data_IF_686463048623
#
_entry.id   IF_686463048623
#
_cell.length_a   1.000
_cell.length_b   1.000
_cell.length_c   1.000
_cell.angle_alpha   90.00
_cell.angle_beta   90.00
_cell.angle_gamma   90.00
#
_symmetry.space_group_name_H-M   'P 1'
#
loop_
_entity.id
_entity.type
_entity.pdbx_description
1 polymer ?
#
# COMPACT_ATOMS: atom_id res chain seq x y z
N UNK A 1 -8.43 4.67 2.01
CA UNK A 1 -9.03 4.06 2.25
C UNK A 1 -10.13 3.77 3.66
N UNK A 2 -10.76 3.60 3.45
CA UNK A 2 -12.24 3.97 4.90
C UNK A 2 -11.84 2.87 5.67
N UNK A 3 -12.19 3.55 6.94
CA UNK A 3 -12.21 2.60 8.08
C UNK A 3 -13.06 1.36 7.48
N UNK A 4 -14.34 1.34 7.37
CA UNK A 4 -14.72 0.35 7.29
C UNK A 4 -14.75 -0.73 5.98
N UNK A 5 -13.84 -0.64 5.56
CA UNK A 5 -12.52 -1.75 4.29
C UNK A 5 -11.98 -2.27 5.26
N UNK A 6 -11.56 -1.57 6.25
CA UNK A 6 -10.43 -2.17 7.31
C UNK A 6 -11.38 -3.10 8.27
N UNK A 7 -12.17 -2.52 8.71
CA UNK A 7 -12.89 -3.76 9.75
C UNK A 7 -14.12 -4.64 9.18
N UNK A 8 -14.71 -4.58 7.68
CA UNK A 8 -15.69 -5.45 7.18
C UNK A 8 -14.98 -5.93 5.60
N UNK A 9 -14.27 -6.06 5.90
CA UNK A 9 -13.16 -6.06 4.35
C UNK A 9 -13.60 -5.97 3.28
N UNK A 10 -13.54 -6.15 1.64
CA UNK A 10 -14.24 -5.89 0.55
C UNK A 10 -14.54 -7.10 0.10
N UNK A 11 -15.63 -7.11 -1.14
CA UNK A 11 -16.38 -5.70 -1.03
C UNK A 11 -17.68 -5.77 -0.06
N UNK A 12 -17.64 -4.88 1.13
CA UNK A 12 -18.39 -5.31 2.33
C UNK A 12 -19.81 -4.75 2.18
N UNK A 13 -19.64 -4.01 1.40
CA UNK A 13 -20.71 -3.16 1.14
C UNK A 13 -22.44 -3.61 0.52
N UNK A 14 -21.91 -4.68 -0.49
CA UNK A 14 -22.71 -5.46 -1.26
C UNK A 14 -23.03 -6.60 0.18
N UNK A 15 -22.04 -7.36 0.20
CA UNK A 15 -22.07 -8.39 1.22
C UNK A 15 -23.05 -8.27 2.35
N UNK A 16 -22.89 -7.41 3.50
CA UNK A 16 -23.60 -6.76 4.40
C UNK A 16 -24.91 -6.09 4.51
N UNK A 17 -25.41 -5.54 2.85
CA UNK A 17 -26.53 -5.01 2.82
C UNK A 17 -26.69 -3.86 3.05
N UNK A 18 -25.59 -2.80 3.29
CA UNK A 18 -24.93 -1.29 4.11
C UNK A 18 -26.20 -0.22 2.99
N UNK A 19 -26.78 0.42 3.99
CA UNK A 19 -27.88 1.29 4.04
C UNK A 19 -27.05 2.24 4.67
N UNK A 20 -26.70 3.73 3.74
CA UNK A 20 -26.80 4.68 3.54
C UNK A 20 -27.58 5.76 3.87
N UNK A 21 -28.18 6.61 4.73
CA UNK A 21 -29.09 7.79 5.21
C UNK A 21 -28.45 8.81 4.64
N UNK A 22 -28.08 9.46 3.20
CA UNK A 22 -27.42 10.82 2.60
C UNK A 22 -27.95 11.49 3.76
N UNK A 23 -29.21 12.11 4.27
CA UNK A 23 -29.91 12.86 4.90
C UNK A 23 -29.30 13.03 6.28
N UNK A 24 -29.11 12.36 6.95
CA UNK A 24 -28.48 12.31 8.26
C UNK A 24 -26.96 11.81 8.67
N UNK A 25 -26.55 11.32 7.07
CA UNK A 25 -24.92 10.81 7.16
C UNK A 25 -24.60 9.85 7.71
N UNK A 26 -25.23 8.72 7.88
CA UNK A 26 -25.27 7.55 8.77
C UNK A 26 -25.31 6.35 8.05
N UNK A 27 -24.52 5.50 8.30
CA UNK A 27 -24.57 4.40 7.41
C UNK A 27 -24.92 3.18 8.43
N UNK A 28 -26.05 2.45 8.04
CA UNK A 28 -26.77 1.05 9.25
C UNK A 28 -26.18 -0.06 8.36
N UNK A 29 -25.94 -1.35 9.26
CA UNK A 29 -25.11 -2.88 8.43
C UNK A 29 -26.07 -3.68 9.66
N UNK A 30 -25.86 -4.94 8.85
CA UNK A 30 -27.07 -6.02 9.76
C UNK A 30 -25.43 -6.85 9.93
N UNK A 31 -24.94 -7.41 11.01
CA UNK A 31 -23.84 -7.97 10.91
C UNK A 31 -23.72 -8.92 12.34
N UNK A 32 -24.08 -10.08 11.90
CA UNK A 32 -23.88 -11.33 12.78
C UNK A 32 -25.58 -11.25 13.80
N UNK A 33 -26.96 -10.63 13.54
CA UNK A 33 -27.86 -10.78 13.89
C UNK A 33 -27.95 -9.25 14.87
N UNK A 34 -27.25 -8.52 14.80
CA UNK A 34 -27.24 -7.48 15.29
C UNK A 34 -27.09 -6.08 14.26
N UNK A 35 -27.66 -4.81 14.64
CA UNK A 35 -27.74 -3.91 13.66
C UNK A 35 -26.91 -3.16 14.22
N UNK A 36 -25.87 -2.56 13.50
CA UNK A 36 -24.90 -1.80 13.93
C UNK A 36 -25.13 -0.14 13.23
N UNK A 37 -24.71 0.83 13.51
CA UNK A 37 -24.95 2.58 12.89
C UNK A 37 -23.45 2.66 13.13
N UNK A 38 -23.37 3.35 11.90
CA UNK A 38 -22.10 4.53 11.92
C UNK A 38 -22.47 6.18 11.93
N UNK A 39 -22.35 6.51 12.95
CA UNK A 39 -22.72 8.00 13.63
C UNK A 39 -21.28 9.00 13.06
N UNK A 40 -22.07 9.90 12.10
CA UNK A 40 -20.82 10.85 11.97
C UNK A 40 -20.04 11.43 13.24
N UNK A 41 -19.03 11.70 13.03
CA UNK A 41 -18.21 12.00 14.24
C UNK A 41 -18.28 13.65 13.93
N UNK A 42 -19.17 13.89 15.28
CA UNK A 42 -19.37 15.08 15.78
C UNK A 42 -17.87 15.66 16.04
N UNK A 43 -17.45 16.27 15.39
CA UNK A 43 -16.19 17.01 15.47
C UNK A 43 -16.36 18.04 16.54
N UNK A 44 -15.96 17.68 18.17
CA UNK A 44 -15.87 18.35 19.13
C UNK A 44 -17.09 18.01 20.24
N UNK A 45 -16.87 17.18 20.99
CA UNK A 45 -17.14 17.54 22.38
C UNK A 45 -16.72 17.26 23.41
N UNK A 46 -14.99 17.68 24.05
CA UNK A 46 -14.60 17.51 25.31
C UNK A 46 -15.57 18.10 26.50
N UNK A 47 -16.90 18.56 26.69
CA UNK A 47 -17.76 18.53 27.47
C UNK A 47 -18.78 17.66 27.20
N UNK A 48 -19.94 17.67 28.13
CA UNK A 48 -20.89 16.90 28.14
C UNK A 48 -21.21 15.63 28.56
N UNK A 49 -21.64 15.73 30.03
CA UNK A 49 -22.44 15.03 30.84
C UNK A 49 -23.66 14.82 30.01
N UNK A 50 -24.23 13.77 29.59
CA UNK A 50 -25.81 13.74 28.65
C UNK A 50 -25.57 12.41 27.71
N UNK A 51 -26.36 11.38 28.21
CA UNK A 51 -26.56 10.26 27.41
C UNK A 51 -25.67 9.23 27.29
N UNK A 52 -25.87 8.45 27.84
CA UNK A 52 -25.22 6.79 27.84
C UNK A 52 -26.23 6.00 27.05
N UNK A 53 -25.52 6.60 25.74
CA UNK A 53 -25.19 5.20 24.93
C UNK A 53 -23.62 5.08 24.66
N UNK A 54 -23.61 3.29 25.44
CA UNK A 54 -21.94 3.17 25.29
C UNK A 54 -21.77 2.76 23.78
N UNK A 55 -20.89 3.91 23.38
CA UNK A 55 -20.31 3.79 22.10
C UNK A 55 -19.44 2.42 22.19
N UNK A 56 -19.73 1.52 21.01
CA UNK A 56 -19.30 0.45 20.87
C UNK A 56 -17.56 0.65 20.46
N UNK A 57 -17.32 1.84 19.53
CA UNK A 57 -16.09 2.47 19.17
C UNK A 57 -15.69 3.88 18.79
N UNK A 58 -14.69 3.69 19.06
CA UNK A 58 -14.60 5.68 19.28
C UNK A 58 -13.13 5.63 18.21
N UNK A 59 -13.54 6.53 17.12
CA UNK A 59 -12.91 6.90 16.02
C UNK A 59 -12.44 8.26 16.00
N UNK A 60 -10.74 8.10 16.12
CA UNK A 60 -10.05 9.50 16.32
C UNK A 60 -9.19 10.43 15.57
N UNK A 61 -8.92 11.06 15.43
CA UNK A 61 -7.79 11.76 14.28
C UNK A 61 -6.53 11.73 14.91
N UNK A 62 -5.32 11.11 13.85
CA UNK A 62 -3.97 10.94 14.40
C UNK A 62 -3.67 11.98 15.51
N UNK A 63 -3.91 13.75 15.09
CA UNK A 63 -3.44 14.36 16.08
C UNK A 63 -4.42 14.83 17.09
N UNK A 64 -5.92 14.34 17.85
CA UNK A 64 -6.18 13.83 18.84
C UNK A 64 -5.43 12.55 19.46
N UNK A 65 -5.07 11.71 19.25
CA UNK A 65 -4.18 10.74 19.41
C UNK A 65 -2.71 10.82 20.59
N UNK A 66 -2.15 11.95 19.24
CA UNK A 66 -1.00 12.47 19.59
C UNK A 66 -0.68 13.13 20.74
N UNK A 67 -1.97 13.86 20.86
CA UNK A 67 -2.06 14.78 22.38
C UNK A 67 -2.80 13.69 23.66
N UNK A 68 -2.98 13.03 23.20
CA UNK A 68 -3.35 11.95 24.38
C UNK A 68 -2.17 11.15 25.21
N UNK A 69 -1.15 10.79 24.10
CA UNK A 69 0.35 10.52 24.83
C UNK A 69 0.78 11.41 25.41
N UNK A 70 0.17 12.45 25.76
CA UNK A 70 0.59 13.72 27.23
C UNK A 70 0.24 12.94 28.42
N UNK A 71 -0.66 12.10 28.48
CA UNK A 71 -1.28 11.57 29.49
C UNK A 71 -0.35 10.52 29.98
N UNK A 72 -0.37 9.93 31.45
CA UNK A 72 0.70 9.21 32.42
C UNK A 72 0.05 7.48 31.98
N UNK A 73 -1.26 7.64 30.90
CA UNK A 73 -1.64 6.45 31.04
C UNK A 73 -0.68 5.68 29.93
N UNK A 74 -0.73 4.39 29.84
CA UNK A 74 -0.28 3.12 28.51
C UNK A 74 -1.24 3.11 27.52
N UNK A 75 -0.68 3.42 26.81
CA UNK A 75 -1.60 3.38 25.59
C UNK A 75 -1.59 1.85 24.61
N UNK A 76 -2.29 1.42 24.34
CA UNK A 76 -1.94 -0.42 24.01
C UNK A 76 -2.12 -0.01 22.00
N UNK A 77 -1.51 -0.48 21.12
CA UNK A 77 -1.97 -0.58 19.90
C UNK A 77 -2.20 -1.89 19.75
N UNK A 78 -3.50 -2.57 18.80
CA UNK A 78 -3.91 -3.80 18.16
C UNK A 78 -3.57 -3.58 16.64
N UNK A 79 -2.12 -3.90 16.46
CA UNK A 79 -1.79 -3.91 14.80
C UNK A 79 -2.23 -5.36 14.06
N UNK A 80 -3.35 -4.61 13.22
CA UNK A 80 -3.62 -6.43 12.17
C UNK A 80 -2.96 -6.24 11.14
N UNK A 81 -1.63 -7.08 11.53
CA UNK A 81 -0.71 -6.97 10.19
C UNK A 81 -1.97 -8.38 9.24
N UNK A 82 -1.57 -8.38 8.09
CA UNK A 82 -1.90 -9.68 7.82
C UNK A 82 -0.86 -10.53 7.71
N UNK A 83 -1.24 -11.87 8.35
CA UNK A 83 -0.14 -12.89 8.18
C UNK A 83 0.39 -13.25 6.38
N UNK A 84 0.73 -12.45 5.89
CA UNK A 84 1.88 -12.46 4.58
C UNK A 84 3.42 -13.07 5.77
N UNK A 85 3.03 -14.11 5.57
CA UNK A 85 4.14 -15.01 6.15
C UNK A 85 4.74 -15.17 4.99
N UNK A 86 5.45 -13.91 3.81
CA UNK A 86 6.85 -14.23 3.29
C UNK A 86 7.53 -14.99 4.43
N UNK A 87 7.24 -16.07 5.17
CA UNK A 87 8.15 -17.26 5.41
C UNK A 87 7.87 -17.94 4.14
N UNK A 88 9.70 -17.40 3.89
CA UNK A 88 9.99 -18.44 2.81
C UNK A 88 10.42 -19.82 3.17
N UNK A 89 9.59 -20.71 4.10
CA UNK A 89 9.27 -21.74 5.12
C UNK A 89 8.82 -22.48 3.74
N UNK A 90 8.59 -22.57 2.21
CA UNK A 90 8.49 -23.58 1.58
C UNK A 90 9.73 -24.52 1.66
N UNK A 91 10.09 -25.30 2.11
CA UNK A 91 10.96 -26.32 2.35
C UNK A 91 11.73 -26.73 0.99
N UNK A 92 12.43 -25.88 0.76
CA UNK A 92 11.85 -26.80 -0.90
C UNK A 92 12.65 -27.94 -0.85
N UNK A 93 12.18 -28.99 -1.62
CA UNK A 93 12.83 -30.75 -1.69
C UNK A 93 14.40 -30.20 -1.82
N UNK A 94 15.52 -30.74 -1.26
CA UNK A 94 16.71 -30.98 -1.85
C UNK A 94 17.16 -30.85 -2.86
N UNK A 95 16.52 -31.33 -3.93
CA UNK A 95 17.26 -31.23 -5.10
C UNK A 95 16.87 -29.59 -6.08
N UNK A 96 15.94 -29.02 -5.30
CA UNK A 96 15.60 -27.63 -6.11
C UNK A 96 16.80 -26.78 -5.58
N UNK A 97 17.08 -26.81 -3.76
CA UNK A 97 17.93 -26.38 -3.25
C UNK A 97 19.37 -26.11 -4.27
N UNK A 98 19.96 -27.71 -4.24
CA UNK A 98 21.10 -27.76 -5.43
C UNK A 98 21.03 -27.04 -6.50
N UNK A 99 19.87 -27.16 -7.43
CA UNK A 99 19.84 -26.60 -8.81
C UNK A 99 19.90 -24.84 -8.29
N UNK A 100 19.59 -24.32 -7.10
CA UNK A 100 19.32 -23.16 -6.83
C UNK A 100 20.69 -22.56 -6.62
N UNK A 101 21.47 -23.31 -5.63
CA UNK A 101 22.74 -23.17 -5.55
C UNK A 101 23.81 -23.46 -6.67
N UNK A 102 23.66 -24.24 -7.82
CA UNK A 102 24.15 -24.70 -9.23
C UNK A 102 24.21 -23.13 -10.38
N UNK A 103 23.12 -22.48 -10.18
CA UNK A 103 22.67 -21.02 -10.86
C UNK A 103 22.28 -20.05 -9.94
N UNK A 104 23.23 -19.38 -9.41
CA UNK A 104 22.96 -18.33 -8.57
C UNK A 104 23.03 -16.96 -8.94
N UNK A 105 23.34 -16.91 -10.58
CA UNK A 105 23.20 -15.81 -11.10
C UNK A 105 21.64 -15.48 -11.89
N UNK A 106 21.00 -16.78 -11.48
CA UNK A 106 19.59 -16.76 -12.54
C UNK A 106 18.43 -15.71 -11.48
N UNK A 107 18.93 -16.46 -10.11
CA UNK A 107 18.00 -15.83 -8.57
C UNK A 107 18.36 -14.74 -8.03
N UNK A 108 18.93 -13.97 -8.73
CA UNK A 108 19.12 -12.73 -8.09
C UNK A 108 18.16 -11.76 -8.26
N UNK A 109 17.81 -10.83 -7.13
CA UNK A 109 16.96 -10.10 -7.21
C UNK A 109 17.19 -9.10 -8.01
N UNK A 110 18.38 -8.71 -7.71
CA UNK A 110 19.31 -7.79 -8.37
C UNK A 110 19.89 -7.69 -9.82
N UNK A 111 19.71 -7.38 -10.38
CA UNK A 111 20.89 -6.69 -12.16
C UNK A 111 22.18 -6.55 -11.67
N UNK A 112 23.42 -7.81 -12.29
CA UNK A 112 24.77 -7.15 -11.40
C UNK A 112 25.02 -6.35 -12.38
N UNK A 113 25.97 -5.51 -12.31
CA UNK A 113 26.65 -4.53 -12.40
C UNK A 113 27.39 -5.06 -13.68
N UNK A 114 27.31 -6.16 -14.25
CA UNK A 114 27.92 -6.72 -15.27
C UNK A 114 27.30 -6.45 -16.77
N UNK A 115 27.80 -6.51 -17.95
CA UNK A 115 26.91 -6.60 -19.38
C UNK A 115 26.43 -8.23 -19.35
N UNK A 116 25.57 -8.12 -20.03
CA UNK A 116 24.99 -9.72 -20.15
C UNK A 116 26.16 -10.46 -21.09
N UNK A 117 26.13 -11.73 -21.32
CA UNK A 117 26.94 -12.37 -21.95
C UNK A 117 26.52 -12.12 -23.17
N UNK A 118 27.33 -11.35 -24.67
CA UNK A 118 27.02 -11.60 -25.93
C UNK A 118 26.12 -13.05 -26.25
N UNK A 119 24.79 -12.76 -26.91
CA UNK A 119 23.93 -13.07 -26.97
C UNK A 119 23.80 -13.83 -28.93
N UNK A 120 23.91 -15.01 -29.73
CA UNK A 120 23.50 -15.01 -31.09
C UNK A 120 22.25 -13.85 -31.65
N UNK A 121 21.57 -13.73 -31.10
CA UNK A 121 20.55 -12.70 -31.45
C UNK A 121 20.55 -11.35 -30.59
N UNK A 122 20.97 -10.18 -31.53
CA UNK A 122 21.14 -9.51 -30.95
C UNK A 122 19.49 -8.55 -30.99
N UNK A 123 18.60 -7.14 -30.37
CA UNK A 123 17.85 -6.77 -30.74
C UNK A 123 18.53 -5.40 -31.88
N UNK A 124 17.64 -5.72 -32.90
CA UNK A 124 17.47 -4.96 -34.41
C UNK A 124 16.48 -3.73 -34.17
N UNK A 125 16.42 -2.61 -34.19
CA UNK A 125 15.65 -1.62 -34.95
C UNK A 125 15.32 -1.11 -36.35
N UNK A 126 14.97 -1.84 -36.88
CA UNK A 126 14.44 -1.94 -38.34
C UNK A 126 13.74 -0.21 -38.50
N UNK A 127 14.25 0.42 -39.25
CA UNK A 127 14.02 1.94 -39.57
C UNK A 127 13.58 1.61 -41.32
N UNK A 128 12.35 2.43 -41.30
CA UNK A 128 11.64 2.55 -42.56
C UNK A 128 12.56 3.75 -43.50
N UNK A 129 13.21 3.50 -44.35
CA UNK A 129 13.46 4.61 -45.56
C UNK A 129 12.99 5.67 -45.80
N UNK A 130 13.07 6.77 -45.39
CA UNK A 130 13.07 7.89 -45.33
C UNK A 130 12.49 8.56 -44.22
N UNK A 131 12.71 7.54 -42.93
CA UNK A 131 12.37 7.91 -41.89
C UNK A 131 13.27 8.85 -40.85
N UNK A 132 13.03 9.90 -40.14
CA UNK A 132 13.81 10.66 -39.17
C UNK A 132 13.53 10.34 -37.64
N UNK A 133 15.03 9.93 -37.35
CA UNK A 133 14.74 10.01 -35.86
C UNK A 133 14.02 11.43 -34.66
N UNK A 134 13.69 11.16 -33.80
CA UNK A 134 12.40 12.18 -33.32
C UNK A 134 13.88 13.40 -32.48
N UNK A 135 13.93 14.03 -32.83
CA UNK A 135 15.09 15.07 -32.37
C UNK A 135 14.18 16.20 -31.41
N UNK A 136 13.48 15.77 -30.31
CA UNK A 136 12.68 16.85 -29.31
C UNK A 136 13.11 17.23 -28.19
N UNK A 137 13.54 18.80 -27.98
CA UNK A 137 13.73 19.08 -26.89
C UNK A 137 13.01 18.01 -25.48
N UNK A 138 13.97 18.22 -24.26
CA UNK A 138 13.25 17.65 -23.20
C UNK A 138 12.50 18.09 -22.71
N UNK A 139 11.30 17.59 -21.67
CA UNK A 139 10.42 17.77 -21.32
C UNK A 139 11.19 18.92 -20.37
N UNK A 140 10.04 19.80 -19.38
CA UNK A 140 10.19 20.90 -18.56
C UNK A 140 9.87 20.12 -17.45
N UNK A 141 11.17 19.88 -16.15
CA UNK A 141 10.50 18.96 -15.00
C UNK A 141 10.58 20.03 -13.59
N UNK A 142 10.20 20.06 -12.56
CA UNK A 142 10.46 20.77 -11.05
C UNK A 142 11.53 20.30 -11.01
N UNK A 143 12.40 20.56 -10.43
CA UNK A 143 13.71 20.57 -9.57
C UNK A 143 13.41 19.36 -8.83
N UNK A 144 12.54 19.39 -8.32
CA UNK A 144 12.39 17.52 -6.48
C UNK A 144 12.59 16.82 -8.17
N UNK A 145 11.83 17.00 -9.33
CA UNK A 145 11.68 15.76 -10.29
C UNK A 145 12.79 15.31 -11.11
N UNK A 146 13.87 16.76 -11.40
CA UNK A 146 14.96 16.60 -12.10
C UNK A 146 15.97 15.93 -11.10
N UNK A 147 15.77 16.15 -10.02
CA UNK A 147 16.66 15.36 -8.81
C UNK A 147 16.56 13.83 -8.57
N UNK A 148 15.49 13.44 -8.79
CA UNK A 148 15.10 11.78 -8.82
C UNK A 148 15.57 11.57 -9.86
N UNK A 149 14.72 12.35 -11.31
CA UNK A 149 15.35 11.45 -12.84
C UNK A 149 16.71 11.19 -12.65
N UNK A 150 18.04 12.26 -12.09
CA UNK A 150 18.97 12.23 -11.87
C UNK A 150 19.91 11.07 -11.23
N UNK A 151 19.23 10.72 -9.63
CA UNK A 151 19.60 9.59 -9.14
C UNK A 151 19.42 8.47 -10.21
N UNK A 152 17.81 8.23 -10.63
CA UNK A 152 17.64 7.03 -11.28
C UNK A 152 18.92 6.95 -12.49
N UNK A 153 19.02 8.18 -13.37
CA UNK A 153 20.44 7.89 -14.09
C UNK A 153 21.47 7.41 -13.61
N UNK A 154 21.98 8.11 -12.50
CA UNK A 154 23.04 7.63 -11.98
C UNK A 154 23.42 6.22 -11.64
N UNK A 155 22.18 6.03 -11.13
CA UNK A 155 21.63 4.28 -10.73
C UNK A 155 22.14 3.51 -11.46
N UNK A 156 21.40 4.07 -12.50
CA UNK A 156 21.48 2.92 -14.10
C UNK A 156 23.18 3.09 -14.77
N UNK A 157 23.81 4.02 -14.49
CA UNK A 157 25.57 3.81 -14.97
C UNK A 157 26.72 3.40 -13.85
N UNK A 158 26.36 3.65 -12.85
CA UNK A 158 26.89 2.85 -11.54
C UNK A 158 26.30 1.41 -11.66
N UNK A 159 25.34 1.32 -12.31
CA UNK A 159 24.92 -0.87 -12.75
C UNK A 159 25.87 -0.97 -14.11
#
# INVERSE_FOLDING_TARGET
MDVCHLILGRPWQFDTGAQYDCRANIYTIEWQGRRLRLLPSSGDSLSGTGNSNSSAMHIVSGSHLLQCWKEPEPMYALLITENSSVVDNKSWPADILKLVQQYPSVTQEDLPAELPPLRNIQHSIDFVPGSILPNLPHFRLNPKEQHILQDLVDALLEK
#
